data_IF_162627900487
#
_entry.id   IF_162627900487
#
_cell.length_a   1.000
_cell.length_b   1.000
_cell.length_c   1.000
_cell.angle_alpha   90.00
_cell.angle_beta   90.00
_cell.angle_gamma   90.00
#
_symmetry.space_group_name_H-M   'P 1'
#
loop_
_entity.id
_entity.type
_entity.pdbx_description
1 polymer ?
#
# COMPACT_ATOMS: atom_id res chain seq x y z
N UNK A 1 -0.82 16.43 -2.89
CA UNK A 1 0.51 15.47 -2.40
C UNK A 1 1.50 16.35 -2.52
N UNK A 2 2.27 17.34 -1.72
CA UNK A 2 3.16 17.91 -1.03
C UNK A 2 4.40 18.11 -1.62
N UNK A 3 5.03 18.56 -2.58
CA UNK A 3 6.33 18.20 -3.71
C UNK A 3 6.20 17.62 -4.86
N UNK A 4 5.44 17.30 -5.56
CA UNK A 4 5.16 16.26 -6.27
C UNK A 4 5.08 16.96 -8.00
N UNK A 5 5.53 16.56 -8.97
CA UNK A 5 5.39 17.08 -9.43
C UNK A 5 3.47 17.31 -10.77
N UNK A 6 3.27 18.13 -10.74
CA UNK A 6 1.76 17.49 -11.31
C UNK A 6 1.71 17.80 -12.87
N UNK A 7 2.95 18.34 -13.65
CA UNK A 7 2.68 18.62 -15.22
C UNK A 7 2.78 17.43 -16.47
N UNK A 8 3.14 16.23 -15.67
CA UNK A 8 3.55 14.91 -16.59
C UNK A 8 2.28 14.12 -15.99
N UNK A 9 2.13 12.90 -16.89
CA UNK A 9 1.37 11.97 -17.02
C UNK A 9 2.41 10.84 -16.27
N UNK A 10 2.19 11.33 -14.98
CA UNK A 10 3.16 10.10 -14.43
C UNK A 10 2.94 8.89 -13.57
N UNK A 11 3.43 7.79 -12.76
CA UNK A 11 3.08 6.99 -12.01
C UNK A 11 2.13 7.92 -10.42
N UNK A 12 2.88 8.75 -9.98
CA UNK A 12 2.21 9.76 -9.25
C UNK A 12 0.85 10.73 -9.56
N UNK A 13 0.46 10.50 -10.64
CA UNK A 13 -0.76 10.92 -11.00
C UNK A 13 -2.27 9.95 -11.10
N UNK A 14 -1.60 8.20 -11.21
CA UNK A 14 -2.55 7.32 -10.89
C UNK A 14 -3.36 7.20 -9.92
N UNK A 15 -4.36 7.51 -10.03
CA UNK A 15 -5.55 7.67 -8.72
C UNK A 15 -5.17 6.15 -7.60
N UNK A 16 -4.60 4.90 -8.19
CA UNK A 16 -4.24 3.77 -6.89
C UNK A 16 -2.69 4.11 -6.63
N UNK A 17 -1.91 4.82 -7.03
CA UNK A 17 -0.42 5.11 -6.37
C UNK A 17 -1.13 6.18 -5.47
N UNK A 18 -1.65 7.38 -5.62
CA UNK A 18 -2.16 8.09 -4.92
C UNK A 18 -2.94 8.03 -3.55
N UNK A 19 -3.45 7.14 -3.55
CA UNK A 19 -4.59 6.28 -2.66
C UNK A 19 -3.64 5.51 -1.44
N UNK A 20 -2.80 4.55 -2.80
CA UNK A 20 -1.40 3.72 -2.18
C UNK A 20 -0.67 4.66 -0.71
N UNK A 21 -0.28 6.11 -1.56
CA UNK A 21 0.60 6.90 -1.05
C UNK A 21 -0.07 7.57 0.17
N UNK A 22 -1.42 7.79 0.44
CA UNK A 22 -2.15 8.21 1.73
C UNK A 22 -2.37 7.21 2.07
N UNK A 23 -2.65 6.14 1.88
CA UNK A 23 -2.59 5.02 2.78
C UNK A 23 -1.00 4.56 3.79
N UNK A 24 0.02 4.87 2.82
CA UNK A 24 1.02 4.52 3.57
C UNK A 24 1.20 5.27 4.46
N UNK A 25 1.10 7.12 4.29
CA UNK A 25 1.19 7.86 5.33
C UNK A 25 0.36 7.63 6.68
N UNK A 26 -0.87 7.32 6.67
CA UNK A 26 -1.30 6.63 7.71
C UNK A 26 -0.83 5.36 8.60
N UNK A 27 0.16 4.49 7.52
CA UNK A 27 1.14 3.54 8.33
C UNK A 27 2.30 4.13 9.12
N UNK A 28 2.70 4.86 8.71
CA UNK A 28 4.24 5.70 9.62
C UNK A 28 3.37 6.27 10.38
N UNK A 29 2.11 6.54 10.50
CA UNK A 29 1.83 7.66 12.08
C UNK A 29 1.24 6.35 12.58
N UNK A 30 0.42 5.48 12.53
CA UNK A 30 0.55 4.14 13.22
C UNK A 30 1.50 3.60 14.18
N UNK A 31 2.62 3.92 12.97
CA UNK A 31 3.53 2.43 13.86
C UNK A 31 4.66 3.63 14.23
N UNK A 32 4.54 4.30 14.44
CA UNK A 32 5.40 5.64 15.23
C UNK A 32 4.85 5.36 16.73
N UNK A 33 3.44 4.90 16.92
CA UNK A 33 2.74 4.27 18.36
C UNK A 33 3.74 2.97 18.98
N UNK A 34 4.02 2.66 17.81
CA UNK A 34 4.25 1.05 18.13
C UNK A 34 5.41 1.12 19.55
N UNK A 35 6.36 -0.03 19.69
CA UNK A 35 6.90 -0.19 20.77
C UNK A 35 8.79 -0.02 19.99
N UNK A 36 9.34 0.66 20.81
CA UNK A 36 10.63 0.95 19.91
C UNK A 36 11.42 -0.69 20.12
N UNK A 37 11.11 -1.62 20.96
CA UNK A 37 11.61 -3.17 20.66
C UNK A 37 11.61 -3.58 19.25
N UNK A 38 9.99 -3.27 18.66
CA UNK A 38 9.47 -3.94 17.70
C UNK A 38 10.31 -3.33 16.11
N UNK A 39 10.84 -2.25 16.30
CA UNK A 39 11.56 -1.51 15.55
C UNK A 39 12.46 -2.63 13.96
N UNK A 40 13.37 -3.58 14.23
CA UNK A 40 13.29 -4.69 13.19
C UNK A 40 12.80 -5.64 13.35
N UNK A 41 11.11 -5.99 13.54
CA UNK A 41 10.51 -6.93 13.96
C UNK A 41 9.19 -6.39 12.75
N UNK A 42 7.78 -6.38 13.53
CA UNK A 42 6.33 -5.92 12.63
C UNK A 42 6.57 -4.07 12.53
N UNK A 43 7.47 -3.53 12.88
CA UNK A 43 7.73 -1.92 12.15
C UNK A 43 8.11 -1.76 11.23
N UNK A 44 9.32 -2.77 10.59
CA UNK A 44 9.95 -2.72 9.67
C UNK A 44 9.23 -3.24 8.61
N UNK A 45 8.77 -4.40 9.16
CA UNK A 45 7.78 -5.67 8.30
C UNK A 45 6.29 -4.68 7.63
N UNK A 46 5.67 -3.94 8.34
CA UNK A 46 4.42 -3.49 7.46
C UNK A 46 5.30 -2.26 7.06
N UNK A 47 6.04 -1.61 7.32
CA UNK A 47 6.48 -0.20 6.32
C UNK A 47 7.07 -1.13 5.19
N UNK A 48 7.61 -1.84 5.44
CA UNK A 48 8.56 -2.67 4.03
C UNK A 48 7.24 -2.95 3.05
N UNK A 49 6.08 -3.75 3.97
CA UNK A 49 5.09 -4.51 3.01
C UNK A 49 4.33 -2.96 2.23
N UNK A 50 4.32 -2.27 2.95
CA UNK A 50 2.97 -0.50 2.62
C UNK A 50 3.91 0.29 1.68
N UNK A 51 5.29 0.14 1.89
CA UNK A 51 6.58 1.07 0.92
C UNK A 51 6.48 -0.07 -0.39
N UNK A 52 6.48 -1.63 -0.43
CA UNK A 52 6.56 -1.64 -1.80
C UNK A 52 5.07 -2.02 -2.46
N UNK A 53 3.86 -1.73 -1.50
CA UNK A 53 2.31 -1.46 -2.89
C UNK A 53 2.74 -0.50 -3.61
N UNK A 54 3.22 0.52 -3.16
CA UNK A 54 2.90 1.99 -4.06
C UNK A 54 4.44 1.84 -4.85
N UNK A 55 5.23 1.27 -4.74
CA UNK A 55 6.53 0.87 -5.43
C UNK A 55 6.59 0.61 -6.59
N UNK A 56 5.38 -0.84 -6.12
CA UNK A 56 5.05 -1.67 -7.53
C UNK A 56 4.30 -1.34 -8.56
N UNK A 57 3.18 -0.23 -7.68
CA UNK A 57 2.66 0.29 -8.61
C UNK A 57 2.96 1.34 -9.67
N UNK A 58 4.11 2.00 -9.15
CA UNK A 58 5.23 3.06 -9.41
C UNK A 58 5.79 2.25 -11.02
N UNK A 59 6.23 0.74 -10.64
CA UNK A 59 6.87 0.19 -11.38
C UNK A 59 6.24 -0.58 -12.58
N UNK A 60 4.72 -0.98 -12.43
CA UNK A 60 3.88 -1.84 -13.38
C UNK A 60 3.10 -0.39 -14.26
N UNK A 61 3.64 1.11 -14.01
CA UNK A 61 3.48 2.32 -14.99
C UNK A 61 4.55 2.09 -15.89
N UNK A 62 5.95 1.74 -15.14
CA UNK A 62 7.31 2.14 -16.39
C UNK A 62 7.05 0.58 -16.98
N UNK A 63 6.69 -0.27 -16.94
CA UNK A 63 6.82 -1.41 -17.70
C UNK A 63 5.95 -1.00 -19.02
N UNK A 64 6.65 -1.90 -19.74
CA UNK A 64 5.99 -2.02 -21.48
C UNK A 64 4.84 -2.70 -21.69
N UNK A 65 4.86 -3.94 -21.94
CA UNK A 65 3.70 -4.63 -21.90
C UNK A 65 2.39 -4.56 -21.34
N UNK A 66 1.15 -4.48 -21.42
CA UNK A 66 0.47 -4.84 -20.37
C UNK A 66 0.45 -5.84 -19.66
N UNK A 67 1.06 -6.96 -20.54
CA UNK A 67 1.20 -8.34 -19.66
C UNK A 67 2.10 -8.18 -18.53
N UNK A 68 3.27 -7.14 -18.09
CA UNK A 68 4.11 -7.13 -17.21
C UNK A 68 3.56 -6.02 -16.46
N UNK A 69 2.80 -5.10 -16.91
CA UNK A 69 2.06 -4.34 -15.79
C UNK A 69 1.06 -4.95 -15.20
N UNK A 70 0.57 -5.68 -15.70
CA UNK A 70 -0.74 -6.63 -15.17
C UNK A 70 -0.03 -7.54 -13.87
N UNK A 71 1.13 -8.14 -14.25
CA UNK A 71 2.18 -8.76 -13.44
C UNK A 71 2.66 -8.40 -12.39
N UNK A 72 3.40 -7.32 -12.46
CA UNK A 72 3.65 -6.38 -11.34
C UNK A 72 2.13 -5.77 -10.64
N UNK A 73 1.41 -5.51 -10.54
CA UNK A 73 0.31 -4.91 -9.99
C UNK A 73 -0.03 -6.32 -9.36
N UNK A 74 -0.07 -7.66 -9.60
CA UNK A 74 -0.35 -8.75 -8.96
C UNK A 74 -0.05 -8.69 -7.77
N UNK A 75 1.89 -8.27 -7.81
CA UNK A 75 2.95 -8.02 -6.57
C UNK A 75 2.11 -7.48 -5.72
N UNK A 76 1.87 -6.07 -6.36
CA UNK A 76 1.51 -5.01 -5.62
C UNK A 76 0.33 -5.76 -4.92
N UNK A 77 -0.74 -6.01 -4.80
CA UNK A 77 -1.96 -6.64 -4.76
C UNK A 77 -1.37 -7.68 -3.58
N UNK A 78 -0.49 -8.85 -3.40
CA UNK A 78 0.27 -9.44 -2.60
C UNK A 78 0.56 -8.92 -1.24
N UNK A 79 0.96 -7.57 -1.69
CA UNK A 79 2.02 -6.42 -0.77
C UNK A 79 0.89 -5.75 0.26
N UNK A 80 -0.34 -5.44 -0.74
CA UNK A 80 -1.84 -4.98 0.31
C UNK A 80 -2.10 -6.20 1.23
N UNK A 81 -2.17 -7.50 0.91
CA UNK A 81 -2.72 -8.61 1.87
C UNK A 81 -1.63 -8.70 2.88
N UNK A 82 -0.04 -8.81 2.73
CA UNK A 82 1.17 -8.70 3.75
C UNK A 82 0.34 -7.51 4.81
N UNK A 83 0.00 -6.61 4.44
CA UNK A 83 -0.04 -5.23 4.82
C UNK A 83 -1.29 -5.49 5.88
N UNK A 84 -2.04 -5.95 5.28
CA UNK A 84 -3.35 -5.77 6.53
C UNK A 84 -3.39 -7.16 7.28
N UNK A 85 -2.34 -8.28 6.84
CA UNK A 85 -1.98 -9.33 7.56
C UNK A 85 -1.04 -8.73 9.03
N UNK A 86 0.03 -7.77 8.36
CA UNK A 86 0.98 -7.14 9.92
C UNK A 86 -0.02 -6.29 10.82
N UNK A 87 -1.11 -5.36 10.51
CA UNK A 87 -1.98 -5.19 10.74
C UNK A 87 -3.00 -5.73 12.14
N UNK A 88 -3.24 -6.82 11.48
CA UNK A 88 -4.15 -7.79 12.68
C UNK A 88 -3.02 -8.19 13.14
N UNK A 89 -1.81 -8.38 13.34
CA UNK A 89 -1.21 -8.72 14.10
C UNK A 89 -0.65 -7.61 15.72
N UNK A 90 -0.44 -6.64 14.82
CA UNK A 90 -0.40 -5.32 15.47
C UNK A 90 -1.37 -5.16 16.73
N UNK A 91 -2.85 -5.65 15.94
CA UNK A 91 -3.82 -5.51 17.06
C UNK A 91 -3.99 -6.75 18.01
N UNK A 92 -3.26 -7.57 17.82
CA UNK A 92 -3.46 -8.62 18.57
C UNK A 92 -2.39 -8.65 19.66
N UNK A 93 -1.14 -8.07 19.21
CA UNK A 93 -0.30 -7.56 20.14
C UNK A 93 -0.92 -6.55 20.72
N UNK A 94 -2.32 -5.67 20.74
CA UNK A 94 -2.21 -4.63 21.21
C UNK A 94 -1.59 -3.39 20.99
N UNK A 95 -1.07 -3.49 20.09
CA UNK A 95 -0.21 -2.04 19.33
C UNK A 95 -1.03 -0.98 18.59
N UNK A 96 -2.46 -1.51 18.50
CA UNK A 96 -3.39 -0.26 18.33
C UNK A 96 -4.76 -0.74 18.16
N UNK A 97 -5.37 0.03 18.60
CA UNK A 97 -6.67 -0.40 19.17
C UNK A 97 -7.48 -0.56 17.76
N UNK A 98 -8.80 -1.46 17.89
CA UNK A 98 -9.78 -2.32 17.48
C UNK A 98 -10.40 -1.17 16.72
N UNK A 99 -10.66 0.31 16.58
CA UNK A 99 -11.15 0.86 15.91
C UNK A 99 -9.70 1.37 14.59
N UNK A 100 -8.81 1.75 15.18
CA UNK A 100 -8.05 2.28 14.23
C UNK A 100 -7.35 1.16 13.20
N UNK A 101 -7.58 -0.39 14.25
CA UNK A 101 -7.38 -1.54 12.92
C UNK A 101 -8.22 -1.60 11.82
N UNK A 102 -9.49 -1.72 12.34
CA UNK A 102 -10.83 -1.31 11.45
C UNK A 102 -10.57 -0.06 10.11
N UNK A 103 -10.78 1.13 10.69
CA UNK A 103 -10.00 1.98 9.75
C UNK A 103 -8.81 1.68 8.71
N UNK A 104 -7.97 1.43 9.45
CA UNK A 104 -6.49 1.18 8.33
C UNK A 104 -6.98 -0.41 7.37
N UNK A 105 -7.39 -1.34 8.15
CA UNK A 105 -7.97 -2.29 7.30
C UNK A 105 -8.73 -2.22 6.33
N UNK A 106 -9.91 -1.06 6.34
CA UNK A 106 -11.21 -0.64 5.20
C UNK A 106 -10.54 -0.08 4.32
N UNK A 107 -9.42 0.85 4.66
CA UNK A 107 -8.61 1.40 3.40
C UNK A 107 -8.05 0.79 2.54
N UNK A 108 -7.25 -0.23 3.15
CA UNK A 108 -6.09 -0.95 1.98
C UNK A 108 -7.36 -1.76 1.67
N UNK A 109 -8.36 -2.67 2.04
CA UNK A 109 -9.71 -3.22 1.50
C UNK A 109 -10.25 -2.55 0.56
N UNK A 110 -10.07 -1.13 0.76
CA UNK A 110 -10.95 -0.23 -0.55
C UNK A 110 -9.83 -0.04 -1.75
N UNK A 111 -8.31 0.06 -1.48
CA UNK A 111 -7.51 0.51 -2.41
C UNK A 111 -7.28 -1.27 -3.06
N UNK A 112 -7.53 -2.14 -2.59
CA UNK A 112 -7.44 -3.63 -3.41
C UNK A 112 -8.16 -3.98 -3.90
N UNK A 113 -9.45 -2.97 -3.84
CA UNK A 113 -10.76 -3.02 -4.98
C UNK A 113 -10.14 -2.42 -5.98
N UNK A 114 -9.87 -1.11 -5.73
CA UNK A 114 -10.19 -0.14 -6.74
C UNK A 114 -8.14 -0.59 -7.72
N UNK A 115 -7.34 -1.42 -7.03
CA UNK A 115 -6.50 -1.68 -8.13
C UNK A 115 -6.57 -2.91 -8.69
N UNK A 116 -7.44 -4.11 -8.09
CA UNK A 116 -8.52 -4.77 -9.12
C UNK A 116 -9.48 -4.25 -10.40
N UNK A 117 -9.60 -3.02 -10.34
CA UNK A 117 -10.30 -2.51 -11.07
C UNK A 117 -9.25 -2.07 -12.21
N UNK A 118 -8.60 -1.49 -11.96
CA UNK A 118 -7.06 -1.06 -12.76
C UNK A 118 -6.85 -2.04 -13.35
N UNK A 119 -6.02 -2.90 -12.82
CA UNK A 119 -6.13 -4.88 -13.57
C UNK A 119 -7.03 -4.96 -14.45
N UNK A 120 -8.19 -4.99 -14.11
CA UNK A 120 -9.43 -5.47 -15.62
C UNK A 120 -9.05 -4.20 -16.77
N UNK A 121 -8.75 -2.91 -16.38
CA UNK A 121 -9.19 -2.25 -17.18
C UNK A 121 -7.76 -1.92 -18.46
N UNK A 122 -6.42 -2.71 -17.63
CA UNK A 122 -5.26 -2.80 -18.47
C UNK A 122 -5.45 -4.59 -19.42
N UNK A 123 -6.12 -5.54 -19.24
CA UNK A 123 -6.24 -6.74 -19.75
C UNK A 123 -7.31 -6.45 -21.37
N UNK A 124 -6.28 -7.69 -22.32
CA UNK A 124 -7.09 -7.08 -23.67
C UNK A 124 -7.33 -8.19 -24.07
#
# INVERSE_FOLDING_TARGET
MDGLPTTHKDFHQLDIWRNGYEALMKIYDVTATFPPDERYSITSQILRSANSTIANIAESHGRFSYNDKIRVLYIARGEICETRSHLAVALGRKYISKDRFITLNNIYCQLSKNLNLYINSLKR
#
